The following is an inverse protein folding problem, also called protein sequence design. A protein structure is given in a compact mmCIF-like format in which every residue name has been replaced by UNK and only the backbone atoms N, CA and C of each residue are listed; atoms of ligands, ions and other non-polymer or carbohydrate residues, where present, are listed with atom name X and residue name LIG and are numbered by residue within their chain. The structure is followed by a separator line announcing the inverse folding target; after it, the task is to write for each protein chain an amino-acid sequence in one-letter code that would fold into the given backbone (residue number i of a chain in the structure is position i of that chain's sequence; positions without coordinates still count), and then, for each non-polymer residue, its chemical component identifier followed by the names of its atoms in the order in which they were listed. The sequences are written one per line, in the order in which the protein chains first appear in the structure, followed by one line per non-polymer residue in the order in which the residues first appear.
data_IF_277738608194
#
_entry.id   IF_277738608194
#
_cell.length_a   1.000
_cell.length_b   1.000
_cell.length_c   1.000
_cell.angle_alpha   90.00
_cell.angle_beta   90.00
_cell.angle_gamma   90.00
#
_symmetry.space_group_name_H-M   'P 1'
#
loop_
_entity.id
_entity.type
_entity.pdbx_description
1 polymer ?
#
# COMPACT_ATOMS: atom_id res chain seq x y z
N UNK A 1 -48.95 -13.41 110.40
CA UNK A 1 -49.79 -13.12 108.81
C UNK A 1 -48.99 -12.28 108.12
N UNK A 2 -48.21 -11.23 108.29
CA UNK A 2 -46.82 -9.92 107.76
C UNK A 2 -46.39 -10.92 106.51
N UNK A 3 -45.53 -11.80 107.17
CA UNK A 3 -43.92 -12.06 106.17
C UNK A 3 -45.08 -12.89 105.02
N UNK A 4 -46.04 -13.06 105.13
CA UNK A 4 -46.65 -14.43 103.91
C UNK A 4 -47.43 -13.44 102.87
N UNK A 5 -47.37 -12.31 103.32
CA UNK A 5 -48.63 -11.28 102.24
C UNK A 5 -47.35 -10.77 101.35
N UNK A 6 -46.23 -10.30 102.27
CA UNK A 6 -44.77 -9.86 101.83
C UNK A 6 -44.07 -10.62 100.38
N UNK A 7 -44.19 -11.83 100.53
CA UNK A 7 -43.73 -12.70 99.80
C UNK A 7 -44.55 -12.51 98.34
N UNK A 8 -45.88 -12.82 98.72
CA UNK A 8 -46.84 -12.61 97.72
C UNK A 8 -46.64 -11.30 96.71
N UNK A 9 -46.64 -10.27 97.46
CA UNK A 9 -46.01 -9.12 97.29
C UNK A 9 -44.85 -8.64 96.08
N UNK A 10 -43.72 -9.84 96.53
CA UNK A 10 -42.77 -9.98 95.79
C UNK A 10 -42.82 -10.78 94.81
N UNK A 11 -43.83 -11.79 94.36
CA UNK A 11 -44.01 -13.01 93.46
C UNK A 11 -44.77 -11.95 92.62
N UNK A 12 -45.68 -11.57 92.69
CA UNK A 12 -46.60 -10.34 91.74
C UNK A 12 -45.08 -9.76 91.17
N UNK A 13 -44.77 -8.78 91.80
CA UNK A 13 -43.78 -7.57 91.00
C UNK A 13 -42.32 -8.25 90.07
N UNK A 14 -42.00 -10.03 90.52
CA UNK A 14 -40.99 -10.42 89.99
C UNK A 14 -41.98 -10.87 88.75
N UNK A 15 -42.88 -11.13 88.85
CA UNK A 15 -44.14 -12.12 87.83
C UNK A 15 -44.06 -10.64 86.39
N UNK A 16 -44.57 -9.45 87.17
CA UNK A 16 -44.35 -8.34 86.04
C UNK A 16 -43.59 -7.67 85.50
N UNK A 17 -42.41 -8.11 86.45
CA UNK A 17 -41.20 -7.86 85.40
C UNK A 17 -40.93 -8.32 84.65
N UNK A 18 -41.03 -10.39 84.22
CA UNK A 18 -40.59 -11.06 83.49
C UNK A 18 -41.61 -10.78 82.51
N UNK A 19 -42.84 -10.47 82.46
CA UNK A 19 -43.41 -9.98 81.27
C UNK A 19 -43.45 -8.93 80.67
N UNK A 20 -42.65 -7.78 81.59
CA UNK A 20 -42.46 -7.03 80.89
C UNK A 20 -41.43 -7.00 80.14
N UNK A 21 -40.19 -7.79 80.32
CA UNK A 21 -39.25 -8.07 79.67
C UNK A 21 -39.61 -9.15 78.55
N UNK A 22 -40.46 -9.85 78.67
CA UNK A 22 -40.30 -10.69 77.55
C UNK A 22 -41.22 -9.63 76.44
N UNK A 23 -42.58 -9.22 77.23
CA UNK A 23 -42.98 -8.43 75.93
C UNK A 23 -42.08 -6.81 75.44
N UNK A 24 -41.22 -7.03 75.48
CA UNK A 24 -40.09 -5.64 75.08
C UNK A 24 -40.29 -5.92 73.20
N UNK A 25 -40.76 -5.49 72.83
CA UNK A 25 -40.45 -5.32 71.12
C UNK A 25 -39.15 -5.50 70.97
N UNK A 26 -38.48 -6.54 70.54
CA UNK A 26 -37.13 -7.08 70.00
C UNK A 26 -36.86 -5.90 68.33
N UNK A 27 -36.47 -4.83 68.50
CA UNK A 27 -35.96 -4.66 67.70
C UNK A 27 -34.90 -5.13 66.45
N UNK A 28 -36.13 -5.73 65.78
CA UNK A 28 -35.43 -6.43 64.60
C UNK A 28 -34.43 -5.21 63.85
N UNK A 29 -33.55 -6.14 63.19
CA UNK A 29 -32.27 -5.37 62.48
C UNK A 29 -33.42 -4.59 61.39
N UNK A 30 -32.59 -3.12 61.02
CA UNK A 30 -33.54 -2.13 60.57
C UNK A 30 -32.89 -2.45 59.54
N UNK A 31 -33.27 -2.92 58.58
CA UNK A 31 -33.33 -3.22 57.03
C UNK A 31 -33.22 -1.91 56.76
N UNK A 32 -31.76 -0.65 56.56
CA UNK A 32 -31.09 0.29 55.53
C UNK A 32 -32.21 -0.31 54.13
N UNK A 33 -32.66 0.05 53.32
CA UNK A 33 -32.99 -0.61 51.98
C UNK A 33 -32.62 1.23 51.82
N UNK A 34 -31.14 1.04 50.77
CA UNK A 34 -30.42 1.88 49.93
C UNK A 34 -31.41 2.10 48.18
N UNK A 35 -32.04 2.98 48.17
CA UNK A 35 -32.43 3.12 47.08
C UNK A 35 -32.01 4.04 46.20
N UNK A 36 -31.42 3.45 45.04
CA UNK A 36 -30.52 4.01 43.87
C UNK A 36 -31.87 4.31 42.95
N UNK A 37 -31.67 5.55 41.90
CA UNK A 37 -32.62 6.13 40.77
C UNK A 37 -32.02 5.41 39.90
N UNK A 38 -32.86 4.37 39.26
CA UNK A 38 -32.46 3.88 38.28
C UNK A 38 -32.59 4.79 36.61
N UNK A 39 -31.14 5.25 36.31
CA UNK A 39 -30.88 6.73 35.21
C UNK A 39 -30.89 5.40 34.30
N UNK A 40 -31.05 5.90 32.48
CA UNK A 40 -30.55 5.64 31.69
C UNK A 40 -29.07 5.99 31.27
N UNK A 41 -28.11 4.81 31.49
CA UNK A 41 -26.43 5.28 30.92
C UNK A 41 -26.49 4.72 29.55
N UNK A 42 -25.98 5.67 28.77
CA UNK A 42 -25.68 4.95 27.69
C UNK A 42 -24.05 4.59 27.31
N UNK A 43 -23.77 3.52 26.83
CA UNK A 43 -22.47 3.08 27.12
C UNK A 43 -22.43 3.22 25.43
N UNK A 44 -20.66 3.89 25.50
CA UNK A 44 -20.51 3.87 24.22
C UNK A 44 -19.34 2.80 24.47
N UNK A 45 -19.16 2.21 23.35
CA UNK A 45 -17.82 1.14 23.40
C UNK A 45 -17.01 1.61 22.11
N UNK A 46 -15.61 1.59 21.90
CA UNK A 46 -15.22 2.41 21.01
C UNK A 46 -13.68 1.71 20.86
N UNK A 47 -13.32 1.60 19.69
CA UNK A 47 -11.97 0.98 19.14
C UNK A 47 -11.00 2.34 18.65
N UNK A 48 -10.01 2.01 19.59
CA UNK A 48 -8.54 2.73 19.28
C UNK A 48 -7.85 2.44 18.43
N UNK A 49 -7.42 2.93 17.87
CA UNK A 49 -5.84 2.19 16.28
C UNK A 49 -5.59 3.87 16.68
N UNK A 50 -3.98 3.24 16.37
CA UNK A 50 -3.17 3.98 15.60
C UNK A 50 -2.89 4.16 13.95
N UNK A 51 -2.80 5.26 13.27
CA UNK A 51 -2.46 5.32 12.08
C UNK A 51 -1.37 6.85 11.24
N UNK A 52 -1.66 6.25 9.97
CA UNK A 52 -0.48 7.40 9.33
C UNK A 52 -1.82 8.69 8.49
N UNK A 53 -0.96 9.45 8.40
CA UNK A 53 -1.80 10.51 7.55
C UNK A 53 -0.99 10.64 6.41
N UNK A 54 -1.97 10.38 4.89
CA UNK A 54 -1.57 9.95 3.65
C UNK A 54 -2.18 10.47 2.44
N UNK A 55 -2.01 10.95 1.70
CA UNK A 55 -2.58 11.98 0.66
C UNK A 55 -3.62 10.43 -0.01
N UNK A 56 -4.75 10.98 -0.45
CA UNK A 56 -5.90 10.16 -0.71
C UNK A 56 -5.11 9.70 -2.66
N UNK A 57 -4.37 10.26 -3.46
CA UNK A 57 -3.70 9.72 -4.48
C UNK A 57 -2.53 10.33 -4.87
N UNK A 58 -1.38 8.95 -4.09
CA UNK A 58 -0.37 9.15 -4.39
C UNK A 58 0.23 7.83 -5.52
N UNK A 59 1.56 7.99 -6.55
CA UNK A 59 2.09 7.64 -7.07
C UNK A 59 3.70 7.17 -6.89
N UNK A 60 4.08 5.69 -6.40
CA UNK A 60 4.94 5.71 -6.36
C UNK A 60 5.95 5.61 -7.72
N UNK A 61 7.28 5.95 -7.99
CA UNK A 61 8.19 6.47 -9.17
C UNK A 61 9.09 5.46 -8.57
N UNK A 62 9.44 4.47 -9.56
CA UNK A 62 10.48 3.40 -9.42
C UNK A 62 11.52 3.08 -10.97
N UNK A 63 12.74 2.41 -10.73
CA UNK A 63 13.14 2.11 -12.18
C UNK A 63 13.11 0.53 -12.57
N UNK A 64 13.56 -0.07 -13.40
CA UNK A 64 12.99 -1.30 -14.42
C UNK A 64 14.23 -1.79 -14.56
N UNK A 65 15.80 -0.69 -14.30
CA UNK A 65 17.04 -1.18 -14.84
C UNK A 65 18.00 -0.95 -13.23
N UNK A 66 18.81 -1.72 -13.49
CA UNK A 66 19.89 -1.68 -12.09
C UNK A 66 20.94 -0.60 -12.77
N UNK A 67 21.58 0.66 -11.91
CA UNK A 67 22.51 1.59 -12.34
C UNK A 67 22.76 2.09 -11.20
N UNK A 68 23.62 2.99 -11.23
CA UNK A 68 23.85 4.57 -10.36
C UNK A 68 22.71 5.84 -10.38
N UNK A 69 22.49 5.91 -9.91
CA UNK A 69 21.97 7.90 -9.72
C UNK A 69 22.87 8.66 -10.47
N UNK A 70 22.83 9.08 -11.64
CA UNK A 70 23.77 10.13 -12.05
C UNK A 70 23.50 11.33 -11.69
N UNK A 71 22.13 12.07 -11.50
CA UNK A 71 21.51 13.08 -11.23
C UNK A 71 19.90 13.09 -10.93
N UNK A 72 20.08 13.90 -9.73
CA UNK A 72 18.02 14.05 -9.69
C UNK A 72 18.15 15.57 -9.88
N UNK A 73 16.81 15.69 -10.02
CA UNK A 73 16.37 17.13 -10.79
C UNK A 73 15.12 17.44 -9.99
N UNK A 74 14.47 16.82 -9.08
CA UNK A 74 13.39 17.22 -8.21
C UNK A 74 13.99 16.76 -6.73
N UNK A 75 13.46 17.35 -5.56
CA UNK A 75 13.79 17.13 -4.18
C UNK A 75 12.44 16.95 -3.86
N UNK A 76 12.75 16.56 -1.98
CA UNK A 76 11.12 16.48 -1.34
C UNK A 76 10.43 17.94 -1.11
N UNK A 77 9.23 18.20 -1.15
CA UNK A 77 8.35 19.55 -1.45
C UNK A 77 8.59 19.92 -2.81
N UNK A 78 9.60 19.32 -4.30
CA UNK A 78 8.86 19.82 -5.32
C UNK A 78 7.83 19.29 -5.94
N UNK A 79 7.42 20.95 -6.65
CA UNK A 79 6.27 20.53 -7.57
C UNK A 79 6.81 20.35 -9.02
N UNK A 80 6.49 19.12 -9.35
CA UNK A 80 6.88 18.52 -11.21
C UNK A 80 5.50 18.36 -11.39
N UNK A 81 5.35 17.63 -12.91
CA UNK A 81 4.61 17.88 -13.81
C UNK A 81 4.46 16.33 -14.82
N UNK A 82 3.59 15.92 -14.74
CA UNK A 82 3.62 15.09 -15.71
C UNK A 82 4.14 14.63 -16.86
N UNK A 83 5.41 13.77 -16.89
CA UNK A 83 6.64 13.88 -17.72
C UNK A 83 7.76 15.14 -17.83
N UNK A 84 8.02 15.71 -16.57
CA UNK A 84 8.93 16.52 -16.01
C UNK A 84 10.06 15.06 -15.79
N UNK A 85 10.97 15.58 -16.35
CA UNK A 85 12.47 14.96 -15.53
C UNK A 85 12.89 15.19 -14.02
N UNK A 86 12.67 14.17 -13.22
CA UNK A 86 12.87 13.94 -11.75
C UNK A 86 14.31 13.25 -11.56
N UNK A 87 14.57 12.40 -12.22
CA UNK A 87 16.17 11.29 -12.27
C UNK A 87 16.55 11.42 -13.62
N UNK A 88 18.21 11.31 -13.45
CA UNK A 88 18.70 10.54 -14.19
C UNK A 88 19.68 9.19 -13.54
N UNK A 89 19.53 8.16 -14.18
CA UNK A 89 20.67 7.11 -14.13
C UNK A 89 22.33 7.32 -14.93
N UNK A 90 22.76 6.60 -14.79
CA UNK A 90 24.06 6.15 -15.52
C UNK A 90 23.60 5.29 -17.24
N UNK A 91 23.99 6.45 -18.56
CA UNK A 91 23.27 5.87 -19.34
C UNK A 91 24.85 5.04 -20.39
N UNK A 92 25.56 5.39 -19.52
CA UNK A 92 26.87 4.79 -20.57
C UNK A 92 27.03 3.25 -20.87
N UNK A 93 26.85 2.50 -20.02
CA UNK A 93 26.49 1.23 -20.37
C UNK A 93 25.39 0.83 -21.33
N UNK A 94 23.92 1.03 -20.85
CA UNK A 94 22.72 0.88 -21.59
C UNK A 94 23.11 1.67 -23.27
N UNK A 95 24.16 3.40 -23.58
CA UNK A 95 24.41 3.81 -24.34
C UNK A 95 25.01 2.28 -25.25
N UNK A 96 26.07 1.90 -24.74
CA UNK A 96 26.82 1.08 -25.61
C UNK A 96 26.29 -0.23 -25.57
N UNK A 97 25.57 -0.61 -25.29
CA UNK A 97 24.61 -2.00 -25.58
C UNK A 97 23.24 -1.13 -26.27
N UNK A 98 23.07 -0.27 -27.03
CA UNK A 98 22.17 0.18 -28.02
C UNK A 98 23.22 0.15 -29.53
N UNK A 99 24.07 0.81 -29.33
CA UNK A 99 25.37 0.50 -30.32
C UNK A 99 25.33 -0.45 -30.58
N UNK A 100 25.49 -1.31 -30.15
CA UNK A 100 25.85 -2.92 -30.15
C UNK A 100 24.64 -3.69 -31.04
N UNK A 101 22.94 -3.30 -30.10
CA UNK A 101 22.01 -3.76 -30.93
C UNK A 101 22.01 -2.80 -32.43
N UNK A 102 22.46 -1.37 -32.63
CA UNK A 102 22.24 -1.00 -33.73
C UNK A 102 22.76 -2.03 -34.68
N UNK A 103 23.99 -2.08 -34.51
CA UNK A 103 25.07 -2.46 -35.47
C UNK A 103 24.63 -3.98 -35.89
N UNK A 104 24.05 -4.80 -34.69
CA UNK A 104 23.46 -5.79 -34.68
C UNK A 104 22.64 -6.24 -36.01
N UNK A 105 21.61 -5.14 -35.61
CA UNK A 105 20.52 -4.94 -36.46
C UNK A 105 20.97 -4.52 -37.64
N UNK A 106 21.73 -3.58 -38.15
CA UNK A 106 22.07 -3.33 -39.46
C UNK A 106 22.39 -4.79 -39.90
N UNK A 107 23.66 -5.48 -39.28
CA UNK A 107 24.46 -6.56 -40.37
C UNK A 107 23.24 -7.62 -40.39
N UNK A 108 22.05 -8.30 -39.63
CA UNK A 108 20.82 -8.48 -40.17
C UNK A 108 19.66 -8.18 -41.40
N UNK A 109 19.70 -6.63 -41.55
CA UNK A 109 19.41 -6.15 -42.52
C UNK A 109 19.64 -5.93 -43.12
N UNK A 110 21.12 -5.97 -43.58
CA UNK A 110 22.05 -6.06 -44.89
C UNK A 110 21.79 -7.69 -45.47
N UNK A 111 22.25 -8.65 -44.61
CA UNK A 111 21.94 -9.87 -45.11
C UNK A 111 20.75 -10.38 -45.32
N UNK A 112 19.45 -9.96 -44.77
CA UNK A 112 18.30 -9.92 -45.33
C UNK A 112 18.21 -9.53 -46.62
N UNK A 113 18.77 -8.25 -46.84
CA UNK A 113 18.24 -7.57 -48.15
C UNK A 113 19.22 -8.14 -49.56
N UNK A 114 20.44 -8.73 -48.85
CA UNK A 114 20.96 -9.87 -49.79
C UNK A 114 20.11 -10.79 -50.17
N UNK A 115 19.74 -11.53 -49.66
CA UNK A 115 19.15 -12.68 -50.05
C UNK A 115 17.66 -12.76 -50.27
N UNK A 116 17.07 -11.50 -50.04
CA UNK A 116 15.54 -10.65 -50.74
C UNK A 116 15.62 -11.02 -52.08
N UNK A 117 16.88 -10.03 -52.71
CA UNK A 117 17.16 -9.91 -54.06
C UNK A 117 17.76 -11.18 -54.70
N UNK A 118 18.54 -12.24 -53.94
CA UNK A 118 18.91 -13.49 -54.26
C UNK A 118 17.99 -14.75 -54.46
N UNK A 119 16.84 -14.77 -53.53
CA UNK A 119 15.49 -15.68 -54.02
C UNK A 119 14.83 -14.81 -54.81
N UNK A 120 14.47 -13.29 -54.96
CA UNK A 120 13.66 -12.94 -56.41
C UNK A 120 14.41 -13.00 -57.48
N UNK A 121 15.83 -13.18 -57.82
CA UNK A 121 15.95 -13.66 -58.64
C UNK A 121 16.09 -15.36 -59.03
N UNK A 122 16.35 -15.97 -58.24
CA UNK A 122 16.02 -17.77 -58.48
C UNK A 122 15.04 -18.11 -58.64
N UNK A 123 13.98 -17.31 -57.86
CA UNK A 123 12.38 -17.19 -58.24
C UNK A 123 12.23 -17.09 -59.81
N UNK A 124 12.68 -16.07 -60.25
CA UNK A 124 12.46 -15.66 -61.97
C UNK A 124 13.38 -16.56 -62.72
N UNK A 125 14.34 -17.64 -62.69
CA UNK A 125 14.86 -18.25 -63.29
C UNK A 125 14.25 -19.79 -63.02
N UNK A 126 13.71 -20.09 -62.10
CA UNK A 126 12.54 -20.96 -61.60
C UNK A 126 11.58 -20.83 -62.54
N UNK A 127 11.16 -20.11 -62.64
CA UNK A 127 9.40 -20.18 -63.58
C UNK A 127 9.77 -19.94 -64.52
N UNK A 128 11.57 -19.88 -65.08
CA UNK A 128 11.67 -19.72 -66.57
C UNK A 128 12.30 -21.08 -67.04
N UNK A 129 12.18 -22.24 -65.81
CA UNK A 129 12.92 -23.51 -65.38
C UNK A 129 14.74 -23.03 -66.02
N UNK A 130 14.99 -22.45 -65.44
CA UNK A 130 16.37 -22.11 -65.92
C UNK A 130 17.34 -22.83 -64.52
N UNK A 131 16.62 -22.89 -63.38
CA UNK A 131 17.39 -23.05 -61.62
C UNK A 131 16.44 -24.79 -61.74
N UNK A 132 17.10 -25.57 -60.62
CA UNK A 132 16.59 -26.62 -60.39
C UNK A 132 15.41 -26.68 -58.99
N UNK A 133 14.47 -27.03 -58.49
CA UNK A 133 13.45 -27.64 -57.28
C UNK A 133 14.47 -27.06 -56.34
N UNK A 134 15.70 -27.77 -56.42
CA UNK A 134 16.80 -27.43 -55.03
C UNK A 134 17.31 -26.42 -54.88
N UNK A 135 17.69 -26.17 -56.00
CA UNK A 135 18.48 -24.32 -55.74
C UNK A 135 17.29 -23.64 -55.66
N UNK A 136 16.02 -23.35 -56.21
CA UNK A 136 15.09 -22.63 -55.80
C UNK A 136 14.88 -22.80 -54.03
N UNK A 137 14.39 -23.90 -53.72
CA UNK A 137 14.56 -24.38 -51.72
C UNK A 137 15.37 -23.76 -51.26
N UNK A 138 17.03 -24.22 -51.29
CA UNK A 138 17.93 -23.56 -50.63
C UNK A 138 17.60 -21.74 -50.65
N UNK A 139 17.38 -21.12 -52.00
CA UNK A 139 17.56 -19.69 -51.86
C UNK A 139 16.16 -19.02 -51.00
N UNK A 140 14.98 -19.59 -50.79
CA UNK A 140 14.16 -19.48 -50.08
C UNK A 140 14.29 -19.54 -48.56
N UNK A 141 14.94 -20.98 -48.24
CA UNK A 141 15.27 -21.27 -47.03
C UNK A 141 16.48 -20.40 -46.22
N UNK A 142 17.77 -19.61 -46.99
CA UNK A 142 17.95 -18.80 -46.85
C UNK A 142 17.40 -17.67 -46.76
N UNK A 143 16.59 -17.14 -47.56
CA UNK A 143 15.86 -16.06 -47.45
C UNK A 143 15.15 -15.97 -46.15
N UNK A 144 14.15 -17.19 -45.78
CA UNK A 144 13.62 -17.49 -44.69
C UNK A 144 14.48 -17.09 -43.43
N UNK A 145 15.44 -17.60 -43.59
CA UNK A 145 16.41 -17.89 -42.02
C UNK A 145 17.00 -16.26 -41.93
N UNK A 146 17.33 -15.56 -42.96
CA UNK A 146 17.75 -14.46 -43.16
C UNK A 146 16.73 -13.09 -42.48
N UNK A 147 15.44 -13.52 -42.67
CA UNK A 147 14.44 -12.48 -42.10
C UNK A 147 14.25 -13.03 -40.64
N UNK A 148 14.23 -14.04 -40.41
CA UNK A 148 14.06 -14.43 -38.85
C UNK A 148 14.67 -14.10 -38.05
N UNK A 149 16.52 -13.92 -38.61
CA UNK A 149 17.62 -13.53 -37.94
C UNK A 149 17.44 -11.49 -37.73
N UNK A 150 16.94 -10.79 -38.80
CA UNK A 150 16.70 -9.52 -38.88
C UNK A 150 15.57 -9.71 -37.73
N UNK A 151 14.37 -9.86 -38.07
CA UNK A 151 13.06 -9.72 -36.64
C UNK A 151 13.65 -10.28 -35.30
N UNK A 152 14.31 -10.83 -35.43
CA UNK A 152 14.95 -11.19 -33.85
C UNK A 152 15.81 -10.23 -33.59
N UNK A 153 16.65 -9.86 -34.37
CA UNK A 153 17.35 -8.22 -34.18
C UNK A 153 16.52 -7.21 -34.20
N UNK A 154 15.57 -7.15 -34.75
CA UNK A 154 14.91 -5.95 -34.54
C UNK A 154 14.01 -6.15 -33.49
N UNK A 155 13.59 -7.14 -32.50
CA UNK A 155 12.96 -7.18 -31.19
C UNK A 155 14.25 -7.08 -30.21
N UNK A 156 15.31 -7.58 -30.21
CA UNK A 156 16.28 -7.06 -29.73
C UNK A 156 16.91 -5.85 -29.09
N UNK A 157 16.63 -4.54 -29.92
CA UNK A 157 17.01 -3.60 -30.53
C UNK A 157 16.11 -3.06 -29.90
N UNK A 158 14.75 -2.99 -29.99
CA UNK A 158 13.54 -2.35 -29.41
C UNK A 158 13.45 -2.66 -27.70
N UNK A 159 13.89 -3.59 -27.28
CA UNK A 159 13.93 -4.32 -25.35
C UNK A 159 15.49 -3.43 -25.42
N UNK A 160 16.46 -3.07 -26.32
CA UNK A 160 17.68 -2.29 -25.47
C UNK A 160 17.14 -0.53 -25.37
N UNK A 161 16.29 -0.30 -26.30
CA UNK A 161 16.02 0.93 -26.44
C UNK A 161 15.21 1.17 -25.08
N UNK A 162 13.54 0.26 -24.45
CA UNK A 162 13.12 0.73 -23.76
C UNK A 162 13.99 0.51 -22.63
N UNK A 163 14.97 -0.14 -22.44
CA UNK A 163 15.92 -0.67 -21.27
C UNK A 163 16.72 1.35 -20.86
N UNK A 164 17.12 1.47 -21.83
CA UNK A 164 17.44 3.08 -22.15
C UNK A 164 16.81 4.01 -21.44
N UNK A 165 15.61 3.68 -21.98
CA UNK A 165 14.10 5.43 -21.81
C UNK A 165 14.36 4.62 -19.97
N UNK A 166 14.32 4.01 -19.43
CA UNK A 166 14.22 3.39 -18.26
C UNK A 166 14.91 4.27 -17.19
N UNK A 167 16.41 4.30 -17.97
CA UNK A 167 17.54 5.31 -17.15
C UNK A 167 17.12 6.55 -16.74
N UNK A 168 16.06 7.27 -17.58
CA UNK A 168 15.36 8.49 -17.38
C UNK A 168 13.90 8.33 -16.71
N UNK A 169 14.52 8.99 -15.80
CA UNK A 169 12.93 8.64 -14.34
C UNK A 169 12.08 9.88 -14.67
N UNK A 170 10.89 9.68 -15.17
CA UNK A 170 9.75 11.31 -15.09
C UNK A 170 8.93 10.90 -13.98
N UNK A 171 7.92 12.03 -13.75
CA UNK A 171 6.90 12.13 -13.22
C UNK A 171 5.87 11.27 -14.25
N UNK A 172 5.05 10.50 -13.38
CA UNK A 172 3.32 10.04 -14.25
C UNK A 172 2.58 11.14 -14.40
N UNK A 173 2.63 12.15 -13.11
CA UNK A 173 1.30 12.95 -12.57
C UNK A 173 2.01 14.59 -12.49
N UNK A 174 1.01 15.56 -12.44
CA UNK A 174 1.09 16.38 -11.83
C UNK A 174 1.28 16.03 -10.26
N UNK A 175 2.15 17.11 -9.23
CA UNK A 175 2.15 17.03 -8.18
C UNK A 175 3.09 17.30 -7.31
N UNK A 176 3.17 16.49 -6.30
CA UNK A 176 4.20 17.37 -5.14
C UNK A 176 5.20 15.72 -4.89
N UNK A 177 6.34 16.23 -4.57
CA UNK A 177 7.37 15.17 -4.44
C UNK A 177 6.99 15.13 -2.91
N UNK A 178 6.46 14.31 -2.15
CA UNK A 178 6.69 13.94 -0.73
C UNK A 178 7.85 13.18 -0.42
N UNK A 179 8.42 12.05 -1.04
CA UNK A 179 9.65 11.35 -0.53
C UNK A 179 10.84 10.88 -1.47
N UNK A 180 11.77 11.09 -1.54
CA UNK A 180 12.99 10.87 -2.17
C UNK A 180 13.88 9.55 -1.67
N UNK A 181 13.42 8.76 -1.53
CA UNK A 181 14.33 7.13 -1.01
C UNK A 181 15.66 6.74 -2.33
N UNK A 182 16.44 8.04 -2.60
CA UNK A 182 17.68 7.69 -3.17
C UNK A 182 18.22 9.23 -3.54
N UNK A 183 19.54 8.51 -3.53
CA UNK A 183 20.78 10.06 -3.51
C UNK A 183 21.28 9.64 -4.94
N UNK A 184 22.08 10.95 -4.92
CA UNK A 184 22.81 10.83 -6.34
C UNK A 184 24.19 10.02 -6.11
N UNK A 185 24.71 9.45 -6.62
CA UNK A 185 25.55 8.17 -6.69
C UNK A 185 25.10 7.29 -6.12
N UNK A 186 24.05 7.07 -5.89
CA UNK A 186 23.43 5.55 -5.35
C UNK A 186 23.48 4.62 -6.33
N UNK A 187 23.91 3.72 -5.92
CA UNK A 187 24.09 2.01 -6.45
C UNK A 187 22.14 1.54 -6.48
N UNK A 188 21.59 1.76 -7.55
CA UNK A 188 19.88 0.58 -7.63
C UNK A 188 20.10 -0.42 -8.02
N UNK A 189 18.82 -1.68 -7.35
CA UNK A 189 19.30 -2.54 -7.80
C UNK A 189 17.19 -2.45 -8.38
N UNK A 190 17.23 -3.05 -9.72
CA UNK A 190 15.81 -3.48 -10.33
C UNK A 190 16.19 -4.93 -10.05
N UNK A 191 16.07 -5.97 -9.07
CA UNK A 191 15.22 -7.19 -9.29
C UNK A 191 14.00 -7.71 -9.32
N UNK A 192 13.96 -8.32 -8.27
CA UNK A 192 12.41 -9.15 -7.76
C UNK A 192 11.25 -7.98 -7.37
N UNK A 193 11.97 -7.17 -6.97
CA UNK A 193 10.57 -5.97 -6.38
C UNK A 193 11.29 -4.21 -7.48
N UNK A 194 10.65 -3.99 -7.59
CA UNK A 194 10.84 -2.34 -7.90
C UNK A 194 11.18 -1.42 -7.21
N UNK A 195 12.60 -1.22 -7.32
CA UNK A 195 12.50 -0.17 -5.93
C UNK A 195 12.23 1.36 -5.91
N UNK A 196 11.44 1.90 -5.23
CA UNK A 196 10.61 3.47 -5.08
C UNK A 196 11.67 4.04 -4.87
N UNK A 197 11.76 5.29 -5.76
CA UNK A 197 12.82 6.02 -5.96
C UNK A 197 12.18 7.16 -5.64
N UNK A 198 11.08 8.11 -5.95
CA UNK A 198 9.92 9.07 -5.78
C UNK A 198 8.61 8.49 -4.57
N UNK A 199 8.32 9.28 -4.39
CA UNK A 199 6.88 9.36 -4.17
C UNK A 199 5.98 10.84 -4.39
N UNK A 200 5.38 10.64 -5.06
CA UNK A 200 4.81 11.76 -5.75
C UNK A 200 3.06 11.78 -5.30
N UNK A 201 2.06 13.09 -4.54
CA UNK A 201 1.20 13.02 -4.52
C UNK A 201 0.71 13.99 -5.75
N UNK A 202 -0.68 13.68 -5.84
CA UNK A 202 -1.07 14.53 -6.76
C UNK A 202 -1.94 16.02 -6.16
N UNK A 203 -2.69 15.87 -5.05
CA UNK A 203 -3.01 16.96 -4.14
C UNK A 203 -3.34 16.73 -2.66
N UNK A 204 -2.13 17.40 -2.14
CA UNK A 204 -2.01 17.28 -0.68
C UNK A 204 -2.85 18.06 0.15
N UNK A 205 -4.39 18.66 -0.43
CA UNK A 205 -5.27 19.23 0.44
C UNK A 205 -6.17 17.74 0.32
N UNK A 206 -6.25 17.11 -0.38
CA UNK A 206 -6.65 15.77 -0.19
C UNK A 206 -5.89 14.66 0.72
N UNK A 207 -6.50 14.60 2.08
CA UNK A 207 -5.55 13.83 2.58
C UNK A 207 -6.78 12.73 3.56
N UNK A 208 -6.47 11.44 4.14
CA UNK A 208 -6.58 10.38 4.71
C UNK A 208 -6.21 10.20 5.45
N UNK A 209 -6.60 9.19 6.74
CA UNK A 209 -6.51 8.92 7.35
C UNK A 209 -6.28 7.50 7.86
N UNK A 210 -5.09 6.41 7.52
CA UNK A 210 -5.36 4.69 7.21
C UNK A 210 -4.92 4.33 8.69
N UNK A 211 -5.81 3.78 9.59
CA UNK A 211 -5.54 3.36 10.73
C UNK A 211 -5.38 1.56 10.74
N UNK A 212 -4.80 1.15 11.34
CA UNK A 212 -4.57 -0.11 11.72
C UNK A 212 -5.49 -0.53 12.71
N UNK A 213 -6.43 -1.10 12.72
CA UNK A 213 -7.08 -1.67 13.46
C UNK A 213 -7.01 -3.07 13.91
N UNK A 214 -6.71 -3.71 15.28
CA UNK A 214 -6.53 -5.19 15.65
C UNK A 214 -7.87 -5.66 14.93
N UNK A 215 -6.93 -7.13 14.86
CA UNK A 215 -8.07 -8.28 14.47
C UNK A 215 -9.25 -8.21 15.51
N UNK A 216 -8.87 -8.73 16.78
CA UNK A 216 -10.32 -8.70 17.90
C UNK A 216 -11.39 -7.36 17.88
N UNK A 217 -11.03 -6.30 17.28
CA UNK A 217 -11.89 -5.48 17.18
C UNK A 217 -12.39 -4.68 16.28
N UNK A 218 -11.82 -5.52 14.60
CA UNK A 218 -12.29 -5.46 13.75
C UNK A 218 -13.83 -5.81 13.56
N UNK A 219 -14.84 -6.47 14.12
CA UNK A 219 -15.78 -6.79 14.02
C UNK A 219 -16.92 -6.06 14.62
N UNK A 220 -15.71 -4.74 15.46
CA UNK A 220 -16.86 -3.52 15.55
C UNK A 220 -17.10 -2.49 14.72
N UNK A 221 -15.84 -2.53 13.74
CA UNK A 221 -15.68 -1.60 13.09
C UNK A 221 -16.88 -1.81 11.84
N UNK A 222 -17.53 -0.90 11.13
CA UNK A 222 -18.75 -1.04 10.05
C UNK A 222 -18.01 0.63 9.52
N UNK A 223 -18.58 0.64 8.09
CA UNK A 223 -18.81 1.60 6.89
C UNK A 223 -19.66 2.63 7.46
N UNK A 224 -18.83 3.46 7.28
CA UNK A 224 -20.32 4.82 7.61
C UNK A 224 -20.16 5.49 9.36
N UNK A 225 -19.11 4.91 10.16
CA UNK A 225 -19.53 4.85 11.39
C UNK A 225 -18.38 6.03 11.11
N UNK A 226 -18.59 6.92 12.87
CA UNK A 226 -17.92 8.47 13.25
C UNK A 226 -16.64 8.02 13.64
N UNK A 227 -15.64 8.57 13.16
CA UNK A 227 -14.27 8.67 13.52
C UNK A 227 -13.56 9.59 14.32
N UNK A 228 -12.93 9.75 15.59
CA UNK A 228 -12.12 11.24 16.02
C UNK A 228 -10.91 10.61 15.87
N UNK A 229 -10.06 11.62 15.57
CA UNK A 229 -8.45 11.46 15.78
C UNK A 229 -8.01 12.88 15.95
N UNK A 230 -6.56 12.58 16.59
CA UNK A 230 -5.87 13.76 16.90
C UNK A 230 -4.71 13.64 16.41
N UNK A 231 -4.18 14.61 16.09
CA UNK A 231 -2.94 14.37 14.83
C UNK A 231 -1.65 14.90 15.37
N UNK A 232 -0.16 14.91 16.21
CA UNK A 232 0.64 15.02 16.74
C UNK A 232 1.06 16.24 16.91
N UNK A 233 0.53 17.12 15.13
CA UNK A 233 1.08 18.53 15.30
C UNK A 233 0.20 19.14 15.63
N UNK A 234 -1.03 18.36 16.32
CA UNK A 234 -2.13 19.30 17.13
C UNK A 234 -3.09 18.70 17.99
N UNK A 235 -2.20 18.73 19.28
CA UNK A 235 -2.54 17.72 19.77
C UNK A 235 -4.29 18.04 20.77
N UNK A 236 -4.20 19.38 20.82
CA UNK A 236 -5.36 20.24 21.33
C UNK A 236 -6.86 19.86 20.44
N UNK A 237 -6.53 19.64 19.20
CA UNK A 237 -7.54 19.96 18.26
C UNK A 237 -8.18 18.24 17.78
N UNK A 238 -9.48 18.07 17.60
CA UNK A 238 -9.79 16.59 17.63
C UNK A 238 -10.84 16.90 16.04
N UNK A 239 -10.14 15.92 15.48
CA UNK A 239 -11.02 15.83 13.81
C UNK A 239 -11.98 14.73 13.85
N UNK A 240 -13.01 15.06 13.22
CA UNK A 240 -13.57 13.88 12.67
C UNK A 240 -14.40 13.59 11.47
N UNK A 241 -14.23 12.28 11.07
CA UNK A 241 -14.07 11.87 9.99
C UNK A 241 -15.26 11.15 9.73
N UNK A 242 -15.50 10.31 8.25
CA UNK A 242 -16.84 9.25 8.17
C UNK A 242 -15.77 8.29 7.90
N UNK A 243 -15.22 7.22 8.74
CA UNK A 243 -14.98 5.65 8.60
C UNK A 243 -15.14 4.94 7.39
N UNK A 244 -14.47 4.46 6.50
CA UNK A 244 -14.44 3.44 5.29
C UNK A 244 -13.80 2.21 6.17
N UNK A 245 -14.52 0.81 5.89
CA UNK A 245 -13.69 -0.12 6.08
C UNK A 245 -13.79 -0.93 5.11
N UNK A 246 -12.14 -1.36 5.14
CA UNK A 246 -11.78 -2.10 4.70
C UNK A 246 -11.22 -3.40 4.94
N UNK A 247 -11.55 -4.57 4.89
CA UNK A 247 -10.93 -5.68 5.02
C UNK A 247 -10.52 -6.83 3.95
#
# INVERSE_FOLDING_TARGET
MKKRNLLIAAGVVAAGVCIWLIARPSKGPKVLLETAPISHITIRNSVTATGTVEPVTQVEVGTQVSGIIDKLYADYNDQVKAGQLIAEMDKVTLQAELESAQAQLASSKTEYEYQTKNYARTKTLHEKQLVSDAEYDQAFYLYETARNAYEQSQAAMVKVKRNLGYATITSPIDGVVISRAVEEGQTVAAGFETPTLFTIANDLTQMQVVADVDEADIGQVADGQRVQFSVDAYPDDTFEEIGRAHV
#
